data_IF_482964361202
#
_entry.id   IF_482964361202
#
_cell.length_a   1.000
_cell.length_b   1.000
_cell.length_c   1.000
_cell.angle_alpha   90.00
_cell.angle_beta   90.00
_cell.angle_gamma   90.00
#
_symmetry.space_group_name_H-M   'P 1'
#
loop_
_entity.id
_entity.type
_entity.pdbx_description
1 polymer ?
#
# COMPACT_ATOMS: atom_id res chain seq x y z
N UNK A 1 -19.49 7.12 -4.96
CA UNK A 1 -19.78 5.27 -3.74
C UNK A 1 -20.04 4.40 -4.72
N UNK A 2 -19.20 3.37 -4.58
CA UNK A 2 -19.57 2.38 -5.47
C UNK A 2 -19.91 0.93 -4.11
N UNK A 3 -20.72 0.54 -4.79
CA UNK A 3 -21.81 -0.77 -3.98
C UNK A 3 -20.81 -2.06 -4.05
N UNK A 4 -20.80 -2.15 -2.37
CA UNK A 4 -19.84 -3.70 -2.75
C UNK A 4 -20.66 -4.80 -3.27
N UNK A 5 -20.28 -5.63 -3.71
CA UNK A 5 -21.14 -6.53 -4.54
C UNK A 5 -21.12 -7.63 -3.77
N UNK A 6 -21.54 -8.57 -3.37
CA UNK A 6 -21.94 -9.49 -2.12
C UNK A 6 -21.05 -10.96 -2.61
N UNK A 7 -20.35 -10.96 -4.16
CA UNK A 7 -19.45 -12.14 -4.48
C UNK A 7 -18.27 -11.53 -3.44
N UNK A 8 -17.63 -12.61 -3.25
CA UNK A 8 -16.39 -12.82 -2.86
C UNK A 8 -14.99 -12.09 -4.21
N UNK A 9 -14.45 -11.72 -3.97
CA UNK A 9 -13.98 -10.93 -5.09
C UNK A 9 -12.48 -12.58 -5.03
N UNK A 10 -12.49 -12.64 -6.41
CA UNK A 10 -11.13 -13.58 -7.14
C UNK A 10 -9.52 -12.96 -6.85
N UNK A 11 -9.29 -13.84 -6.92
CA UNK A 11 -7.50 -13.32 -6.52
C UNK A 11 -7.05 -12.76 -7.60
N UNK A 12 -8.24 -12.69 -8.98
CA UNK A 12 -7.25 -11.36 -10.05
C UNK A 12 -8.15 -9.94 -10.14
N UNK A 13 -9.19 -10.25 -9.00
CA UNK A 13 -9.33 -8.70 -9.13
C UNK A 13 -8.94 -7.54 -8.66
N UNK A 14 -7.84 -7.57 -7.32
CA UNK A 14 -7.32 -6.93 -6.52
C UNK A 14 -6.19 -6.64 -8.08
N UNK A 15 -5.59 -7.17 -8.75
CA UNK A 15 -4.68 -6.78 -9.75
C UNK A 15 -5.55 -6.07 -10.79
N UNK A 16 -6.40 -6.34 -11.38
CA UNK A 16 -7.07 -5.86 -12.29
C UNK A 16 -7.81 -4.18 -12.11
N UNK A 17 -8.32 -4.39 -10.97
CA UNK A 17 -8.75 -3.20 -10.10
C UNK A 17 -7.45 -1.78 -10.10
N UNK A 18 -5.90 -2.46 -10.15
CA UNK A 18 -4.69 -1.72 -9.71
C UNK A 18 -4.31 -1.25 -11.25
N UNK A 19 -4.70 -2.32 -12.19
CA UNK A 19 -4.08 -1.41 -13.10
C UNK A 19 -5.11 -0.63 -14.52
N UNK A 20 -6.42 -0.92 -13.75
CA UNK A 20 -7.84 0.17 -14.10
C UNK A 20 -7.18 1.26 -13.99
N UNK A 21 -6.56 1.89 -12.26
CA UNK A 21 -6.39 2.56 -11.75
C UNK A 21 -5.07 3.21 -12.21
N UNK A 22 -4.30 2.23 -12.44
CA UNK A 22 -2.95 3.07 -12.77
C UNK A 22 -3.60 3.88 -14.46
N UNK A 23 -3.85 3.17 -15.26
CA UNK A 23 -4.53 3.56 -16.45
C UNK A 23 -5.12 5.43 -16.59
N UNK A 24 -6.20 5.33 -15.69
CA UNK A 24 -6.51 6.35 -15.26
C UNK A 24 -5.81 7.43 -14.63
N UNK A 25 -4.87 7.00 -13.74
CA UNK A 25 -3.64 7.73 -13.00
C UNK A 25 -2.65 8.25 -14.05
N UNK A 26 -2.49 8.00 -15.50
CA UNK A 26 -1.92 8.07 -16.74
C UNK A 26 -2.41 9.13 -17.12
N UNK A 27 -4.07 9.46 -17.19
CA UNK A 27 -4.55 9.68 -18.10
C UNK A 27 -5.37 11.32 -16.22
N UNK A 28 -4.04 11.76 -16.03
CA UNK A 28 -4.44 13.04 -14.84
C UNK A 28 -5.44 12.55 -13.91
N UNK A 29 -6.39 11.47 -13.60
CA UNK A 29 -7.21 11.33 -12.72
C UNK A 29 -6.53 10.95 -11.69
N UNK A 30 -6.84 11.01 -10.16
CA UNK A 30 -6.56 10.71 -8.84
C UNK A 30 -7.20 9.54 -8.33
N UNK A 31 -7.02 8.24 -8.38
CA UNK A 31 -7.88 7.72 -8.00
C UNK A 31 -7.62 7.28 -6.49
N UNK A 32 -8.63 7.61 -5.93
CA UNK A 32 -8.81 6.87 -4.32
C UNK A 32 -7.64 5.42 -4.18
N UNK A 33 -6.77 5.13 -3.17
CA UNK A 33 -5.93 3.78 -2.84
C UNK A 33 -4.93 3.65 -4.05
N UNK A 34 -4.85 4.33 -5.36
CA UNK A 34 -3.46 4.10 -5.95
C UNK A 34 -2.34 4.48 -5.36
N UNK A 35 -1.60 3.22 -5.72
CA UNK A 35 -0.49 3.17 -4.99
C UNK A 35 0.89 3.86 -5.66
N UNK A 36 1.16 5.18 -4.87
CA UNK A 36 2.18 6.29 -5.31
C UNK A 36 3.42 5.81 -5.60
N UNK A 37 4.25 6.15 -6.02
CA UNK A 37 5.92 5.91 -5.70
C UNK A 37 6.58 5.78 -4.37
N UNK A 38 6.34 7.06 -4.08
CA UNK A 38 6.76 7.35 -2.47
C UNK A 38 5.79 6.21 -1.49
N UNK A 39 4.48 5.22 -1.90
CA UNK A 39 4.66 4.28 -0.84
C UNK A 39 5.40 2.99 -1.23
N UNK A 40 5.92 2.81 -2.39
CA UNK A 40 6.52 1.82 -2.60
C UNK A 40 8.34 2.13 -1.76
N UNK A 41 8.81 3.42 -2.04
CA UNK A 41 9.98 3.63 -0.81
C UNK A 41 9.34 3.62 0.49
N UNK A 42 8.85 3.77 0.72
CA UNK A 42 8.23 3.57 2.16
C UNK A 42 7.90 2.00 2.44
N UNK A 43 7.63 1.08 1.61
CA UNK A 43 7.93 -0.16 2.12
C UNK A 43 9.16 -1.15 2.28
N UNK A 44 10.13 -0.65 1.47
CA UNK A 44 11.37 -0.45 1.11
C UNK A 44 11.69 -0.52 2.99
N UNK A 45 11.57 0.54 3.24
CA UNK A 45 12.22 0.71 4.99
C UNK A 45 12.28 -0.16 5.73
N UNK A 46 10.88 -0.59 6.14
CA UNK A 46 10.63 -1.84 7.07
C UNK A 46 11.39 -3.30 6.96
N UNK A 47 11.19 -3.33 4.98
CA UNK A 47 11.99 -4.61 4.90
C UNK A 47 13.16 -4.33 5.19
N UNK A 48 14.04 -3.21 4.79
CA UNK A 48 15.37 -3.28 5.02
C UNK A 48 15.64 -3.29 6.65
N UNK A 49 15.02 -2.90 8.06
CA UNK A 49 14.77 -2.66 9.27
C UNK A 49 14.98 -4.48 9.63
N UNK A 50 13.99 -5.12 9.04
CA UNK A 50 13.71 -6.55 9.32
C UNK A 50 15.22 -7.32 9.03
N UNK A 51 15.54 -7.08 7.77
CA UNK A 51 16.72 -7.49 7.19
C UNK A 51 17.77 -7.41 8.10
N UNK A 52 18.20 -5.92 8.69
CA UNK A 52 18.99 -6.06 9.59
C UNK A 52 18.75 -6.20 11.11
N UNK A 53 17.71 -6.20 11.69
CA UNK A 53 17.21 -7.01 12.69
C UNK A 53 17.44 -8.32 13.06
N UNK A 54 17.34 -9.08 11.98
CA UNK A 54 17.81 -10.69 11.63
C UNK A 54 19.45 -10.34 11.52
N UNK A 55 20.09 -10.22 11.09
CA UNK A 55 21.91 -9.70 10.62
C UNK A 55 22.30 -9.68 12.29
N UNK A 56 21.90 -8.36 13.12
CA UNK A 56 22.22 -8.15 14.29
C UNK A 56 21.55 -9.04 15.54
N UNK A 57 20.36 -9.26 15.35
CA UNK A 57 19.94 -10.24 16.64
C UNK A 57 19.13 -9.55 17.93
N UNK A 58 19.32 -8.24 16.74
CA UNK A 58 18.87 -6.68 17.44
C UNK A 58 17.74 -6.21 17.03
N UNK A 59 16.59 -5.26 17.98
CA UNK A 59 15.88 -4.49 17.47
C UNK A 59 16.35 -3.14 16.51
N UNK A 60 15.99 -2.66 15.66
CA UNK A 60 15.65 -1.83 14.49
C UNK A 60 14.89 -0.69 14.52
N UNK A 61 15.40 0.39 14.89
CA UNK A 61 14.44 1.66 14.84
C UNK A 61 14.06 1.60 13.44
N UNK A 62 12.98 2.70 12.68
CA UNK A 62 12.59 2.67 11.82
C UNK A 62 12.27 3.77 11.86
N UNK A 63 11.95 4.88 10.86
CA UNK A 63 11.33 6.37 10.79
C UNK A 63 10.01 6.08 9.80
N UNK A 64 8.99 5.55 10.48
CA UNK A 64 7.98 5.48 9.73
C UNK A 64 6.69 6.45 9.95
N UNK A 65 6.48 7.52 8.92
CA UNK A 65 5.81 8.13 9.07
C UNK A 65 4.37 7.74 8.46
N UNK A 66 3.81 7.16 9.34
CA UNK A 66 2.20 6.93 8.94
C UNK A 66 1.55 8.12 8.53
N UNK A 67 0.83 8.41 7.76
CA UNK A 67 -0.14 9.31 7.55
C UNK A 67 -1.21 8.90 8.48
N UNK A 68 -1.84 10.07 9.62
CA UNK A 68 -2.93 9.44 10.58
C UNK A 68 -4.00 8.73 10.48
N UNK A 69 -3.91 7.82 10.74
CA UNK A 69 -4.97 6.46 10.61
C UNK A 69 -5.71 6.87 11.40
N UNK A 70 -6.77 7.53 11.23
CA UNK A 70 -8.00 8.24 11.83
C UNK A 70 -8.98 6.35 12.32
N UNK A 71 -8.49 6.08 13.05
CA UNK A 71 -9.01 4.73 13.47
C UNK A 71 -10.78 5.05 14.30
N UNK A 72 -11.69 5.83 13.58
CA UNK A 72 -12.55 6.13 13.92
C UNK A 72 -13.14 4.58 15.04
N UNK A 73 -13.98 4.43 16.11
CA UNK A 73 -14.44 3.14 16.65
C UNK A 73 -15.45 2.62 15.92
#
# INVERSE_FOLDING_TARGET
MRRACTRAQGNQDAPNAFLTDTYRSVRDDTPDGLYVSGGGYRAALPTGALLRSHQTGAWVETRFHAPSLSLTP
#
